data_IF_102822689797
#
_entry.id   IF_102822689797
#
_cell.length_a   1.000
_cell.length_b   1.000
_cell.length_c   1.000
_cell.angle_alpha   90.00
_cell.angle_beta   90.00
_cell.angle_gamma   90.00
#
_symmetry.space_group_name_H-M   'P 1'
#
loop_
_entity.id
_entity.type
_entity.pdbx_description
1 polymer ?
#
# COMPACT_ATOMS: atom_id res chain seq x y z
N UNK A 1 -12.52 19.98 3.78
CA UNK A 1 -11.54 19.51 4.45
C UNK A 1 -10.35 18.63 3.92
N UNK A 2 -9.50 18.75 3.87
CA UNK A 2 -7.92 17.74 2.57
C UNK A 2 -8.17 16.50 3.60
N UNK A 3 -8.78 15.72 3.54
CA UNK A 3 -8.13 14.26 4.13
C UNK A 3 -7.24 13.25 3.39
N UNK A 4 -6.75 14.11 2.52
CA UNK A 4 -5.82 13.60 1.00
C UNK A 4 -4.63 14.10 0.84
N UNK A 5 -3.77 14.08 0.75
CA UNK A 5 -2.53 14.69 -0.20
C UNK A 5 -2.46 13.81 -1.13
N UNK A 6 -2.11 15.14 -1.94
CA UNK A 6 -2.07 14.99 -3.77
C UNK A 6 -0.63 14.16 -3.88
N UNK A 7 -0.10 13.15 -3.80
CA UNK A 7 0.98 12.23 -4.26
C UNK A 7 1.08 12.87 -5.83
N UNK A 8 1.36 14.04 -6.37
CA UNK A 8 1.71 13.98 -7.48
C UNK A 8 3.30 13.20 -8.18
N UNK A 9 2.84 12.14 -8.80
CA UNK A 9 3.39 11.21 -9.31
C UNK A 9 4.53 12.07 -10.12
N UNK A 10 5.88 12.20 -10.10
CA UNK A 10 6.75 12.94 -10.38
C UNK A 10 6.44 13.18 -11.75
N UNK A 11 6.79 14.19 -12.79
CA UNK A 11 6.69 14.40 -14.18
C UNK A 11 6.97 13.33 -14.94
N UNK A 12 6.46 12.80 -15.17
CA UNK A 12 6.55 11.83 -16.88
C UNK A 12 5.65 12.69 -17.30
N UNK A 13 6.20 13.26 -18.01
CA UNK A 13 5.35 14.21 -19.87
C UNK A 13 4.64 12.53 -20.11
N UNK A 14 3.60 13.25 -21.29
CA UNK A 14 2.57 12.38 -21.75
C UNK A 14 3.18 11.61 -22.70
N UNK A 15 3.44 10.01 -22.14
CA UNK A 15 4.16 9.06 -23.22
C UNK A 15 3.90 7.92 -22.40
N UNK A 16 3.64 6.87 -23.96
CA UNK A 16 2.49 6.00 -23.83
C UNK A 16 3.62 4.29 -22.86
N UNK A 17 4.33 4.58 -22.35
CA UNK A 17 5.33 4.08 -21.61
C UNK A 17 5.20 4.04 -20.36
N UNK A 18 4.45 5.65 -20.15
CA UNK A 18 3.80 5.72 -18.73
C UNK A 18 3.00 4.88 -17.84
N UNK A 19 2.04 4.45 -18.45
CA UNK A 19 1.06 3.84 -17.65
C UNK A 19 1.49 1.82 -17.74
N UNK A 20 2.32 1.25 -18.64
CA UNK A 20 3.65 0.00 -18.09
C UNK A 20 4.37 0.43 -17.13
N UNK A 21 5.31 1.59 -16.64
CA UNK A 21 5.98 1.82 -15.94
C UNK A 21 5.57 2.16 -14.29
N UNK A 22 4.09 2.79 -14.42
CA UNK A 22 3.53 2.80 -13.58
C UNK A 22 2.44 1.40 -12.98
N UNK A 23 2.31 0.57 -13.65
CA UNK A 23 2.07 -0.56 -13.44
C UNK A 23 3.24 -1.18 -12.81
N UNK A 24 3.81 -1.57 -13.29
CA UNK A 24 5.63 -2.47 -12.86
C UNK A 24 5.53 -1.16 -11.12
N UNK A 25 6.14 -0.33 -11.13
CA UNK A 25 6.19 0.70 -9.91
C UNK A 25 4.94 0.28 -8.79
N UNK A 26 3.30 -0.21 -9.17
CA UNK A 26 2.54 -0.59 -8.21
C UNK A 26 2.95 -2.24 -7.51
N UNK A 27 3.23 -2.77 -8.25
CA UNK A 27 3.95 -4.39 -8.07
C UNK A 27 5.25 -3.99 -7.09
N UNK A 28 6.04 -3.09 -7.46
CA UNK A 28 7.70 -2.98 -7.36
C UNK A 28 7.46 -2.71 -5.48
N UNK A 29 6.24 -1.63 -5.33
CA UNK A 29 5.92 -1.41 -4.37
C UNK A 29 5.42 -2.05 -3.14
N UNK A 30 4.17 -2.31 -4.15
CA UNK A 30 3.66 -4.06 -2.91
C UNK A 30 4.47 -4.75 -2.41
N UNK A 31 5.12 -5.06 -3.79
CA UNK A 31 6.38 -6.55 -2.84
C UNK A 31 7.31 -5.48 -1.95
N UNK A 32 8.11 -4.61 -2.03
CA UNK A 32 9.16 -4.00 -1.12
C UNK A 32 8.36 -3.95 0.31
N UNK A 33 6.86 -3.67 -0.05
CA UNK A 33 6.26 -3.00 1.38
C UNK A 33 5.80 -4.24 1.88
N UNK A 34 5.18 -5.58 1.62
CA UNK A 34 5.10 -6.79 1.77
C UNK A 34 5.93 -7.44 2.40
N UNK A 35 7.01 -7.68 2.14
CA UNK A 35 8.21 -8.11 2.22
C UNK A 35 8.60 -7.52 3.21
N UNK A 36 8.72 -6.40 3.91
CA UNK A 36 9.26 -5.68 4.85
C UNK A 36 8.51 -5.56 6.30
N UNK A 37 7.03 -5.27 5.89
CA UNK A 37 5.77 -4.55 6.82
C UNK A 37 4.97 -5.80 7.30
N UNK A 38 4.62 -6.75 6.36
CA UNK A 38 3.78 -7.67 6.67
C UNK A 38 5.29 -8.86 6.84
N UNK A 39 5.20 -9.36 6.46
CA UNK A 39 6.60 -10.69 6.20
C UNK A 39 7.74 -10.84 7.48
N UNK A 40 8.35 -9.71 7.26
CA UNK A 40 9.77 -9.48 7.93
C UNK A 40 9.18 -9.00 9.52
N UNK A 41 8.52 -8.11 9.10
CA UNK A 41 8.17 -7.65 10.77
C UNK A 41 7.46 -8.59 11.60
N UNK A 42 6.45 -9.20 11.35
CA UNK A 42 5.46 -10.27 12.10
C UNK A 42 6.68 -11.82 12.05
N UNK A 43 7.00 -11.83 11.25
CA UNK A 43 8.62 -12.69 12.03
C UNK A 43 9.25 -12.51 12.83
N UNK A 44 9.66 -11.23 12.91
CA UNK A 44 10.61 -11.13 14.11
C UNK A 44 9.93 -10.76 15.03
N UNK A 45 8.47 -9.94 15.03
CA UNK A 45 7.42 -10.06 16.26
C UNK A 45 7.58 -11.58 16.59
N UNK A 46 7.21 -12.72 16.19
CA UNK A 46 6.88 -13.87 16.49
C UNK A 46 8.47 -14.14 17.49
N UNK A 47 9.39 -14.40 16.17
CA UNK A 47 10.87 -14.52 16.85
C UNK A 47 11.17 -14.10 18.55
N UNK A 48 10.83 -12.68 18.45
CA UNK A 48 11.04 -12.21 19.50
C UNK A 48 9.94 -12.41 21.05
N UNK A 49 9.16 -13.58 21.12
CA UNK A 49 8.03 -14.09 20.96
C UNK A 49 6.32 -13.24 21.48
N UNK A 50 6.19 -12.32 20.76
CA UNK A 50 5.45 -11.44 20.70
C UNK A 50 4.00 -12.07 20.51
N UNK A 51 2.69 -12.48 20.04
CA UNK A 51 1.41 -13.05 19.84
C UNK A 51 1.38 -12.80 18.78
N UNK A 52 0.53 -13.53 18.09
CA UNK A 52 -0.16 -13.56 16.12
C UNK A 52 -0.97 -11.60 16.54
N UNK A 53 -1.68 -11.78 17.59
CA UNK A 53 -2.46 -10.64 17.75
C UNK A 53 -1.61 -9.02 17.91
N UNK A 54 -0.57 -8.83 18.71
CA UNK A 54 0.53 -8.10 18.71
C UNK A 54 1.28 -7.37 17.17
N UNK A 55 1.54 -9.00 16.97
CA UNK A 55 1.99 -8.81 15.36
C UNK A 55 1.40 -8.37 14.24
N UNK A 56 0.17 -8.68 14.14
CA UNK A 56 -0.67 -8.09 13.47
C UNK A 56 -0.87 -6.62 13.49
N UNK A 57 -1.13 -6.40 14.42
CA UNK A 57 -1.30 -4.75 15.16
C UNK A 57 -0.28 -3.76 14.85
N UNK A 58 1.17 -4.39 15.09
CA UNK A 58 1.93 -3.19 15.47
C UNK A 58 2.15 -3.37 13.87
N UNK A 59 2.04 -4.31 12.90
CA UNK A 59 2.29 -4.36 11.63
C UNK A 59 1.34 -3.52 10.95
N UNK A 60 0.00 -3.48 11.15
CA UNK A 60 -1.00 -2.74 10.92
C UNK A 60 -0.97 -1.17 11.31
N UNK A 61 -0.34 -0.87 12.33
CA UNK A 61 -0.21 0.34 13.31
C UNK A 61 1.15 0.78 12.10
N UNK A 62 2.09 -0.17 11.85
CA UNK A 62 3.53 0.67 11.13
C UNK A 62 3.02 1.23 9.68
N UNK A 63 2.17 0.39 9.07
CA UNK A 63 1.71 0.54 7.46
C UNK A 63 0.47 1.98 7.96
N UNK A 64 -0.31 2.35 8.91
CA UNK A 64 -1.54 3.12 8.60
C UNK A 64 -0.63 4.76 9.52
N UNK A 65 0.51 4.22 10.16
CA UNK A 65 1.25 5.58 10.55
C UNK A 65 1.98 5.99 9.39
N UNK A 66 2.82 5.20 8.52
CA UNK A 66 3.41 6.26 6.92
C UNK A 66 2.70 6.01 6.50
N UNK A 67 1.77 5.64 5.97
CA UNK A 67 0.63 6.24 5.08
C UNK A 67 -0.07 7.75 5.45
N UNK A 68 -0.03 7.95 6.69
CA UNK A 68 -0.69 9.14 7.33
C UNK A 68 -0.23 10.56 6.23
N UNK A 69 0.48 10.29 5.63
CA UNK A 69 1.80 11.42 5.09
C UNK A 69 0.73 11.87 3.69
N UNK A 70 -0.12 10.66 3.36
CA UNK A 70 -0.80 10.92 2.25
C UNK A 70 -2.51 11.24 2.43
N UNK A 71 -2.48 11.84 4.27
CA UNK A 71 -3.57 12.03 4.69
C UNK A 71 -4.37 10.77 5.41
N UNK A 72 -5.19 11.21 6.35
CA UNK A 72 -6.26 10.75 7.17
C UNK A 72 -6.63 9.29 6.66
N UNK A 73 -7.30 9.54 5.31
CA UNK A 73 -7.90 8.30 4.42
C UNK A 73 -6.97 7.32 4.15
N UNK A 74 -5.71 8.04 3.76
CA UNK A 74 -5.02 6.60 3.44
C UNK A 74 -3.85 6.15 4.05
N UNK A 75 -4.13 6.15 5.71
CA UNK A 75 -3.96 6.07 7.11
C UNK A 75 -4.56 4.97 7.63
N UNK A 76 -6.11 5.59 7.45
CA UNK A 76 -6.81 4.75 7.69
C UNK A 76 -7.12 3.41 7.23
N UNK A 77 -7.13 4.01 5.75
CA UNK A 77 -7.17 2.49 4.67
C UNK A 77 -6.14 1.63 4.58
N UNK A 78 -4.81 2.23 4.83
CA UNK A 78 -3.96 1.39 4.64
C UNK A 78 -3.58 0.64 6.43
N UNK A 79 -4.18 1.22 6.98
CA UNK A 79 -4.00 0.07 8.74
C UNK A 79 -5.07 -0.75 8.91
N UNK A 80 -6.38 -0.81 7.98
CA UNK A 80 -7.44 -1.39 7.59
C UNK A 80 -6.63 -2.95 6.96
N UNK A 81 -6.08 -2.25 6.04
CA UNK A 81 -5.28 -3.70 4.52
C UNK A 81 -4.19 -4.31 5.77
N UNK A 82 -3.84 -3.37 6.54
CA UNK A 82 -2.80 -4.09 7.46
C UNK A 82 -2.65 -5.43 8.07
N UNK A 83 -4.17 -5.05 8.56
CA UNK A 83 -4.76 -5.81 9.75
C UNK A 83 -5.13 -7.15 8.57
N UNK A 84 -5.67 -6.91 7.34
CA UNK A 84 -6.44 -8.45 6.64
C UNK A 84 -5.17 -8.84 5.99
N UNK A 85 -4.40 -8.29 5.74
CA UNK A 85 -2.91 -8.70 4.81
C UNK A 85 -2.22 -9.62 5.97
N UNK A 86 -1.97 -9.24 6.86
CA UNK A 86 -0.96 -9.68 8.23
C UNK A 86 -1.73 -10.75 8.89
N UNK A 87 -3.26 -10.52 8.59
CA UNK A 87 -3.93 -12.15 8.93
C UNK A 87 -4.23 -13.09 8.21
N UNK A 88 -4.12 -12.47 6.75
CA UNK A 88 -3.91 -13.91 5.51
C UNK A 88 -2.47 -14.06 5.58
N UNK A 89 -1.37 -13.47 5.77
CA UNK A 89 -0.18 -14.08 6.01
C UNK A 89 0.40 -15.07 7.06
N UNK A 90 -0.27 -14.68 7.86
CA UNK A 90 -0.25 -15.34 9.38
C UNK A 90 -0.81 -16.96 8.90
N UNK A 91 -2.44 -17.05 7.98
CA UNK A 91 -2.95 -18.00 7.98
C UNK A 91 -2.49 -18.64 6.76
N UNK A 92 -1.11 -18.23 5.61
CA UNK A 92 -1.60 -19.01 4.92
C UNK A 92 0.34 -19.00 4.26
N UNK A 93 0.86 -17.91 5.07
CA UNK A 93 2.46 -18.08 4.90
C UNK A 93 3.05 -17.51 3.40
N UNK A 94 1.95 -17.04 2.45
CA UNK A 94 2.33 -17.03 1.26
C UNK A 94 2.21 -15.43 0.92
N UNK A 95 3.20 -14.92 0.27
CA UNK A 95 3.88 -13.32 0.08
C UNK A 95 2.71 -12.51 -1.44
N UNK A 96 2.88 -13.70 -2.26
CA UNK A 96 2.48 -13.84 -3.61
C UNK A 96 1.45 -13.14 -3.59
N UNK A 97 0.02 -13.69 -3.04
CA UNK A 97 -1.48 -12.78 -3.06
C UNK A 97 -1.48 -11.73 -2.86
N UNK A 98 -0.76 -11.39 -1.44
CA UNK A 98 -0.34 -9.60 -0.93
C UNK A 98 0.18 -9.28 -1.74
N UNK A 99 0.92 -9.24 -2.47
CA UNK A 99 1.97 -8.42 -3.44
C UNK A 99 1.02 -8.40 -4.81
N UNK A 100 0.16 -9.34 -4.91
CA UNK A 100 -0.59 -9.25 -6.35
C UNK A 100 -1.77 -8.10 -5.93
N UNK A 101 -2.66 -8.58 -4.65
CA UNK A 101 -3.54 -7.88 -4.29
C UNK A 101 -3.31 -5.71 -3.98
N UNK A 102 -2.10 -5.77 -3.36
CA UNK A 102 -1.24 -4.36 -2.93
C UNK A 102 -0.95 -3.41 -4.88
N UNK A 103 0.00 -4.34 -5.56
CA UNK A 103 -0.19 -3.83 -7.01
C UNK A 103 -1.43 -3.48 -7.82
N UNK A 104 -2.28 -4.33 -7.61
CA UNK A 104 -3.64 -4.23 -8.23
C UNK A 104 -4.11 -2.56 -7.61
N UNK A 105 -4.13 -2.83 -6.46
CA UNK A 105 -4.65 -1.81 -5.22
C UNK A 105 -3.95 0.12 -5.87
N UNK A 106 -3.09 -0.12 -5.92
CA UNK A 106 -1.89 0.81 -6.47
C UNK A 106 -1.83 1.21 -7.99
N UNK A 107 -2.29 0.36 -8.52
CA UNK A 107 -2.04 0.12 -10.14
C UNK A 107 -3.47 1.06 -10.34
N UNK A 108 -4.70 0.65 -9.66
CA UNK A 108 -6.05 1.01 -9.61
C UNK A 108 -5.88 3.13 -9.29
N UNK A 109 -5.32 3.30 -8.10
CA UNK A 109 -4.84 4.42 -7.79
C UNK A 109 -4.07 5.00 -8.53
N UNK A 110 -3.18 4.80 -8.71
CA UNK A 110 -1.73 5.56 -9.72
C UNK A 110 -2.45 5.32 -11.34
N UNK A 111 -3.26 4.73 -12.26
CA UNK A 111 -3.69 4.76 -13.59
C UNK A 111 -4.97 5.30 -13.18
N UNK A 112 -5.87 5.36 -12.44
CA UNK A 112 -7.02 6.09 -11.84
C UNK A 112 -6.68 7.38 -12.06
N UNK A 113 -6.05 8.05 -10.82
CA UNK A 113 -5.50 9.30 -11.15
C UNK A 113 -4.91 9.53 -12.15
N UNK A 114 -4.08 9.06 -12.78
CA UNK A 114 -3.83 9.72 -14.43
C UNK A 114 -4.19 9.83 -15.07
N UNK A 115 -5.91 9.35 -15.44
CA UNK A 115 -6.48 9.20 -16.32
C UNK A 115 -7.82 10.08 -16.12
N UNK A 116 -8.43 10.40 -14.37
CA UNK A 116 -9.16 10.67 -14.34
C UNK A 116 -8.74 12.65 -13.84
N UNK A 117 -7.64 12.51 -13.56
CA UNK A 117 -7.20 14.08 -12.79
C UNK A 117 -7.31 15.57 -14.31
N UNK A 118 -7.14 14.86 -14.92
CA UNK A 118 -8.16 16.31 -16.35
C UNK A 118 -9.35 16.33 -16.96
N UNK A 119 -10.35 15.34 -15.74
CA UNK A 119 -11.90 15.37 -16.04
C UNK A 119 -12.71 15.88 -14.74
N UNK A 120 -12.04 16.17 -13.71
CA UNK A 120 -12.48 15.96 -12.39
C UNK A 120 -11.66 17.05 -11.32
N UNK A 121 -12.74 18.03 -11.56
CA UNK A 121 -11.98 19.30 -11.14
C UNK A 121 -11.61 19.67 -9.55
N UNK A 122 -12.08 18.41 -8.79
CA UNK A 122 -11.47 18.64 -7.51
C UNK A 122 -10.34 17.30 -7.41
N UNK A 123 -9.99 16.48 -7.96
CA UNK A 123 -8.75 16.28 -8.21
C UNK A 123 -7.93 17.29 -8.77
N UNK A 124 -7.47 18.38 -8.03
CA UNK A 124 -6.32 19.00 -8.94
C UNK A 124 -4.67 18.30 -7.89
#
# INVERSE_FOLDING_TARGET
>A
MGMSVQVIPASLDDTWWRLPVLVLSAFANGWAEEVVVIAYLQTRLHQLGYGTAAAIASSALLRGCYHLYQGVSAGVGNLVMGVVFGYVWHRTGRLWPLVVAHGVIDTVAFVGYALLRDHLGWLH
#
